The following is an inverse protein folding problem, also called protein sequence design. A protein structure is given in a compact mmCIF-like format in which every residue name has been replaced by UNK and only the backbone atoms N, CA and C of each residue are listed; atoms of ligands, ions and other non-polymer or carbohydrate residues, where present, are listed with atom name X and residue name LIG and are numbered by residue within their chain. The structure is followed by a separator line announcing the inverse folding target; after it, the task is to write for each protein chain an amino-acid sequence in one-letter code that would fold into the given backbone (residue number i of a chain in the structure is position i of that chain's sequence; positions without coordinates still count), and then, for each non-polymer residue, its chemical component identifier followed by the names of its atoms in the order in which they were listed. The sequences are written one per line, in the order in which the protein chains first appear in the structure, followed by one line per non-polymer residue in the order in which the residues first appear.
data_IF_546215879239
#
_entry.id   IF_546215879239
#
_cell.length_a   1.000
_cell.length_b   1.000
_cell.length_c   1.000
_cell.angle_alpha   90.00
_cell.angle_beta   90.00
_cell.angle_gamma   90.00
#
_symmetry.space_group_name_H-M   'P 1'
#
loop_
_entity.id
_entity.type
_entity.pdbx_description
1 polymer ?
#
# COMPACT_ATOMS: atom_id res chain seq x y z
N UNK A 1 27.87 22.63 27.73
CA UNK A 1 28.53 21.26 26.63
C UNK A 1 26.87 20.68 26.64
N UNK A 2 26.57 20.45 25.03
CA UNK A 2 25.38 19.29 24.90
C UNK A 2 25.12 18.42 25.46
N UNK A 3 24.32 17.87 26.41
CA UNK A 3 24.03 16.60 26.68
C UNK A 3 24.20 15.42 25.29
N UNK A 4 23.80 15.83 24.52
CA UNK A 4 23.69 15.15 23.22
C UNK A 4 24.69 15.40 21.99
N UNK A 5 26.06 15.43 22.53
CA UNK A 5 26.92 14.88 21.26
C UNK A 5 26.36 14.53 20.49
N UNK A 6 27.12 14.67 18.89
CA UNK A 6 27.11 13.36 18.08
C UNK A 6 26.91 11.89 18.02
N UNK A 7 28.14 12.04 19.47
CA UNK A 7 28.56 10.54 18.93
C UNK A 7 27.86 9.68 19.98
N UNK A 8 27.22 10.58 21.14
CA UNK A 8 26.06 9.69 22.67
C UNK A 8 25.10 9.76 21.72
N UNK A 9 24.34 10.23 20.64
CA UNK A 9 22.55 10.57 19.76
C UNK A 9 23.35 9.12 19.34
N UNK A 10 24.50 9.38 18.69
CA UNK A 10 24.86 7.99 17.69
C UNK A 10 24.79 6.47 17.94
N UNK A 11 25.35 6.72 19.12
CA UNK A 11 24.95 5.38 19.93
C UNK A 11 23.63 5.07 20.54
N UNK A 12 22.89 6.02 20.81
CA UNK A 12 21.57 5.88 21.23
C UNK A 12 20.67 5.43 20.19
N UNK A 13 20.90 5.62 18.89
CA UNK A 13 19.96 5.41 17.79
C UNK A 13 20.83 3.82 17.20
N UNK A 14 22.02 3.69 17.61
CA UNK A 14 22.41 2.60 16.88
C UNK A 14 22.14 1.01 17.92
N UNK A 15 21.75 1.51 19.04
CA UNK A 15 21.61 0.96 20.10
C UNK A 15 19.69 0.20 19.92
N UNK A 16 18.97 0.96 19.47
CA UNK A 16 17.60 1.27 18.89
C UNK A 16 17.62 -0.39 18.06
N UNK A 17 16.82 -1.21 18.10
CA UNK A 17 16.39 -2.48 17.06
C UNK A 17 15.92 -1.37 16.16
N UNK A 18 16.36 -2.29 14.69
CA UNK A 18 15.86 -1.53 13.39
C UNK A 18 14.59 -2.35 13.37
N UNK A 19 13.74 -1.40 12.62
CA UNK A 19 12.58 -1.59 12.62
C UNK A 19 12.25 -2.88 11.75
N UNK A 20 11.10 -4.29 12.02
CA UNK A 20 11.47 -4.93 11.28
C UNK A 20 10.62 -4.80 9.31
N UNK A 21 11.93 -5.37 8.65
CA UNK A 21 11.58 -5.12 7.12
C UNK A 21 10.21 -5.17 6.83
N UNK A 22 9.59 -6.14 7.01
CA UNK A 22 7.97 -5.94 6.61
C UNK A 22 7.32 -4.96 7.09
N UNK A 23 7.74 -3.97 8.15
CA UNK A 23 6.86 -2.71 8.67
C UNK A 23 7.39 -1.61 7.58
N UNK A 24 8.82 -1.73 7.07
CA UNK A 24 9.21 -0.11 6.50
C UNK A 24 8.33 -0.49 5.10
N UNK A 25 8.06 -2.30 4.73
CA UNK A 25 7.88 -2.23 3.35
C UNK A 25 6.22 -1.96 3.29
N UNK A 26 5.72 -2.24 4.68
CA UNK A 26 3.86 -2.00 4.52
C UNK A 26 3.88 -0.58 4.39
N UNK A 27 4.38 -0.19 5.27
CA UNK A 27 4.40 2.00 4.90
C UNK A 27 4.68 2.77 3.60
N UNK A 28 5.49 1.93 2.96
CA UNK A 28 5.90 1.96 1.71
C UNK A 28 4.74 1.60 1.07
N UNK A 29 3.88 0.14 0.88
CA UNK A 29 3.08 -0.18 -0.24
C UNK A 29 1.86 -0.07 0.01
N UNK A 30 1.61 0.76 1.16
CA UNK A 30 0.21 1.57 1.45
C UNK A 30 -0.30 2.61 0.47
N UNK A 31 0.95 3.57 0.10
CA UNK A 31 0.38 4.88 -0.98
C UNK A 31 0.55 4.03 -2.26
N UNK A 32 1.34 3.17 -2.52
CA UNK A 32 1.48 2.45 -3.53
C UNK A 32 0.17 1.74 -4.06
N UNK A 33 -0.14 1.28 -3.30
CA UNK A 33 -1.65 0.44 -3.34
C UNK A 33 -2.82 1.55 -3.67
N UNK A 34 -2.96 2.44 -2.72
CA UNK A 34 -4.13 3.32 -2.61
C UNK A 34 -4.08 4.04 -4.53
N UNK A 35 -2.69 4.21 -4.79
CA UNK A 35 -2.85 5.21 -6.15
C UNK A 35 -3.37 3.99 -7.04
N UNK A 36 -2.63 2.56 -7.22
CA UNK A 36 -3.47 1.61 -7.84
C UNK A 36 -4.86 1.29 -7.82
N UNK A 37 -5.59 0.99 -6.42
CA UNK A 37 -6.55 0.96 -6.68
C UNK A 37 -7.36 2.49 -7.44
N UNK A 38 -7.22 3.89 -6.71
CA UNK A 38 -7.75 4.85 -7.72
C UNK A 38 -7.59 4.90 -9.21
N UNK A 39 -6.36 4.53 -9.64
CA UNK A 39 -6.40 4.21 -11.06
C UNK A 39 -7.08 2.99 -11.82
N UNK A 40 -7.46 1.76 -10.58
CA UNK A 40 -8.26 0.57 -11.44
C UNK A 40 -9.60 1.36 -11.59
N UNK A 41 -10.48 2.05 -10.18
CA UNK A 41 -11.37 2.92 -9.99
C UNK A 41 -12.02 3.79 -10.96
N UNK A 42 -10.55 4.56 -11.74
CA UNK A 42 -11.10 5.30 -13.10
C UNK A 42 -10.91 5.03 -13.89
N UNK A 43 -10.12 3.66 -14.30
CA UNK A 43 -10.58 3.18 -16.04
C UNK A 43 -12.12 2.49 -15.43
N UNK A 44 -12.25 1.78 -14.43
CA UNK A 44 -13.85 1.69 -14.30
C UNK A 44 -15.11 2.42 -14.53
N UNK A 45 -14.75 3.60 -14.09
CA UNK A 45 -15.58 4.35 -14.40
C UNK A 45 -15.91 4.82 -15.86
N UNK A 46 -14.33 4.85 -16.70
CA UNK A 46 -14.37 5.15 -17.94
C UNK A 46 -15.03 4.32 -18.75
N UNK A 47 -14.60 2.90 -18.33
CA UNK A 47 -14.79 1.51 -19.07
C UNK A 47 -15.57 0.66 -18.59
N UNK A 48 -17.36 0.43 -19.27
CA UNK A 48 -18.43 -0.61 -18.35
C UNK A 48 -17.67 -1.75 -18.56
N UNK A 49 -16.73 -2.03 -19.47
CA UNK A 49 -16.58 -3.53 -19.84
C UNK A 49 -15.09 -4.33 -18.61
N UNK A 50 -14.23 -3.19 -18.76
CA UNK A 50 -13.47 -3.38 -17.92
C UNK A 50 -13.69 -3.17 -16.18
N UNK A 51 -15.24 -2.64 -16.20
CA UNK A 51 -15.63 -2.70 -14.73
C UNK A 51 -15.97 -3.62 -14.24
N UNK A 52 -16.79 -4.35 -15.53
CA UNK A 52 -17.36 -5.94 -15.15
C UNK A 52 -16.64 -7.13 -15.00
N UNK A 53 -15.51 -7.02 -15.95
CA UNK A 53 -14.09 -7.90 -15.64
C UNK A 53 -13.41 -8.01 -14.24
N UNK A 54 -13.36 -6.33 -13.16
CA UNK A 54 -12.68 -6.20 -12.36
C UNK A 54 -13.89 -7.01 -10.78
N UNK A 55 -14.94 -6.39 -11.43
CA UNK A 55 -16.02 -6.83 -10.41
C UNK A 55 -16.19 -8.39 -9.97
N UNK A 56 -16.04 -9.11 -10.95
CA UNK A 56 -15.39 -10.27 -11.45
C UNK A 56 -14.43 -11.20 -10.45
N UNK A 57 -13.29 -10.30 -10.98
CA UNK A 57 -12.04 -10.97 -10.45
C UNK A 57 -11.41 -9.83 -9.74
N UNK A 58 -11.43 -9.38 -8.17
CA UNK A 58 -10.65 -8.30 -8.00
C UNK A 58 -9.54 -8.90 -7.45
N UNK A 59 -8.77 -9.85 -7.56
CA UNK A 59 -7.54 -10.06 -7.50
C UNK A 59 -6.99 -10.22 -8.39
N UNK A 60 -7.38 -10.72 -9.77
CA UNK A 60 -6.12 -10.54 -10.98
C UNK A 60 -6.17 -8.96 -11.24
N UNK A 61 -7.33 -8.30 -10.78
CA UNK A 61 -7.01 -7.04 -11.39
C UNK A 61 -5.85 -5.69 -10.67
N UNK A 62 -6.07 -6.66 -9.26
CA UNK A 62 -4.73 -5.84 -8.38
C UNK A 62 -3.50 -6.37 -8.64
N UNK A 63 -4.08 -8.07 -9.47
CA UNK A 63 -2.37 -8.42 -10.03
C UNK A 63 -1.70 -7.62 -10.98
N UNK A 64 -2.68 -7.48 -12.02
CA UNK A 64 -2.32 -7.22 -13.19
C UNK A 64 -1.87 -5.30 -12.85
N UNK A 65 -2.26 -4.56 -12.24
CA UNK A 65 -1.84 -3.15 -12.06
C UNK A 65 -0.52 -3.44 -10.78
N UNK A 66 0.03 -4.73 -10.64
CA UNK A 66 1.07 -5.16 -9.49
C UNK A 66 1.12 -4.87 -8.51
N UNK A 67 -0.10 -5.19 -7.52
CA UNK A 67 -0.86 -4.63 -6.05
C UNK A 67 -1.04 -6.47 -5.65
N UNK A 68 -0.14 -6.72 -4.73
CA UNK A 68 -0.50 -7.69 -3.87
C UNK A 68 -1.93 -7.91 -3.16
N UNK A 69 -2.77 -9.03 -3.23
CA UNK A 69 -4.21 -8.72 -3.33
C UNK A 69 -4.51 -9.85 -1.76
N UNK A 70 -3.63 -8.42 -0.62
CA UNK A 70 -4.27 -9.45 0.31
C UNK A 70 -5.77 -8.73 1.24
N UNK A 71 -5.96 -9.11 1.93
CA UNK A 71 -7.87 -8.62 2.27
C UNK A 71 -7.83 -7.27 2.85
N UNK A 72 -7.05 -6.36 3.65
CA UNK A 72 -7.07 -4.78 3.31
C UNK A 72 -7.33 -4.48 2.03
N UNK A 73 -6.81 -4.69 1.14
CA UNK A 73 -6.61 -4.28 -0.08
C UNK A 73 -7.98 -4.95 -0.48
N UNK A 74 -8.30 -5.92 -0.78
CA UNK A 74 -9.54 -6.37 -1.50
C UNK A 74 -10.50 -5.71 -1.20
N UNK A 75 -10.87 -5.54 0.60
CA UNK A 75 -11.95 -5.21 1.01
C UNK A 75 -12.17 -3.44 0.73
N UNK A 76 -10.90 -2.58 0.67
CA UNK A 76 -11.06 -1.52 0.16
C UNK A 76 -11.51 -1.13 -1.36
N UNK A 77 -11.05 -2.34 -2.17
CA UNK A 77 -11.43 -2.28 -3.48
C UNK A 77 -12.99 -2.19 -3.46
N UNK A 78 -13.33 -3.71 -3.09
CA UNK A 78 -15.13 -3.93 -3.17
C UNK A 78 -15.72 -2.20 -2.60
N UNK A 79 -14.96 -2.01 -1.52
CA UNK A 79 -15.88 -0.75 -0.87
C UNK A 79 -15.90 0.25 -1.73
N UNK A 80 -15.11 0.40 -2.76
CA UNK A 80 -14.91 1.72 -4.23
C UNK A 80 -16.16 1.15 -4.94
N UNK A 81 -16.39 0.00 -5.29
CA UNK A 81 -17.28 -0.58 -6.35
C UNK A 81 -18.76 -0.86 -5.54
N UNK A 82 -19.11 -0.25 -4.40
CA UNK A 82 -20.63 -0.99 -3.78
C UNK A 82 -21.29 0.45 -3.53
N UNK A 83 -20.47 1.82 -4.11
CA UNK A 83 -21.06 2.63 -3.86
C UNK A 83 -21.75 2.99 -5.38
#
# INVERSE_FOLDING_TARGET
MSAYDHETLGRLIAALPPAPVGWVRAAQELPVARRGIDEIVARAEADAAYRERVVADLESALAEAGIEPTTPILDELRARFRS
#
